data_IF_897729139443
#
_entry.id   IF_897729139443
#
_cell.length_a   1.000
_cell.length_b   1.000
_cell.length_c   1.000
_cell.angle_alpha   90.00
_cell.angle_beta   90.00
_cell.angle_gamma   90.00
#
_symmetry.space_group_name_H-M   'P 1'
#
loop_
_entity.id
_entity.type
_entity.pdbx_description
1 polymer ?
#
# COMPACT_ATOMS: atom_id res chain seq x y z
N UNK A 1 11.96 -11.82 0.09
CA UNK A 1 11.62 -10.11 0.60
C UNK A 1 11.77 -9.11 -0.53
N UNK A 2 10.23 -8.82 -1.12
CA UNK A 2 10.61 -7.22 -1.39
C UNK A 2 11.31 -6.52 -0.67
N UNK A 3 12.27 -5.87 -0.81
CA UNK A 3 12.76 -4.72 0.41
C UNK A 3 13.24 -3.57 -0.48
N UNK A 4 12.76 -2.27 0.09
CA UNK A 4 13.46 -1.17 -0.25
C UNK A 4 14.41 -0.25 0.84
N UNK A 5 15.32 -1.25 1.17
CA UNK A 5 16.37 -0.61 2.14
C UNK A 5 15.67 0.06 3.11
N UNK A 6 14.86 -0.25 3.85
CA UNK A 6 14.31 0.26 5.13
C UNK A 6 14.67 -0.09 6.05
N UNK A 7 14.51 1.08 7.49
CA UNK A 7 15.45 1.20 8.20
C UNK A 7 14.76 0.77 9.24
N UNK A 8 13.28 0.06 9.42
CA UNK A 8 12.73 -0.14 10.58
C UNK A 8 13.10 -2.04 10.80
N UNK A 9 13.08 -2.54 11.91
CA UNK A 9 12.43 -4.13 11.84
C UNK A 9 11.05 -4.12 12.44
N UNK A 10 10.55 -5.10 11.64
CA UNK A 10 9.15 -5.09 11.60
C UNK A 10 9.03 -6.19 13.19
N UNK A 11 8.10 -6.05 13.99
CA UNK A 11 7.85 -6.63 14.88
C UNK A 11 6.40 -7.15 15.09
N UNK A 12 6.26 -8.11 15.94
CA UNK A 12 4.85 -8.51 16.15
C UNK A 12 4.45 -8.20 17.70
N UNK A 13 5.21 -7.08 18.17
CA UNK A 13 5.09 -6.78 19.47
C UNK A 13 3.87 -5.91 19.41
N UNK A 14 2.94 -5.61 21.26
CA UNK A 14 2.24 -4.38 21.16
C UNK A 14 2.54 -3.40 21.13
N UNK A 15 3.70 -2.65 21.35
CA UNK A 15 4.50 -1.21 21.02
C UNK A 15 4.01 -0.81 19.18
N UNK A 16 4.11 -2.03 18.52
CA UNK A 16 3.96 -1.60 17.19
C UNK A 16 2.72 -2.06 16.30
N UNK A 17 1.91 -2.81 16.82
CA UNK A 17 0.71 -3.27 16.51
C UNK A 17 -0.40 -4.02 17.47
N UNK A 18 -1.33 -2.77 18.08
CA UNK A 18 -2.11 -2.99 18.68
C UNK A 18 -3.83 -2.78 18.30
N UNK A 19 -4.86 -3.19 18.97
CA UNK A 19 -6.36 -3.00 19.14
C UNK A 19 -6.43 -2.07 20.17
N UNK A 20 -6.50 -1.08 20.04
CA UNK A 20 -6.75 0.04 21.22
C UNK A 20 -7.90 1.15 20.63
N UNK A 21 -8.94 1.96 22.18
CA UNK A 21 -10.04 2.37 21.57
C UNK A 21 -11.10 2.16 19.87
N UNK A 22 -11.20 0.96 19.82
CA UNK A 22 -11.97 0.26 18.31
C UNK A 22 -11.18 0.88 17.17
N UNK A 23 -9.98 0.66 17.28
CA UNK A 23 -8.94 0.89 16.19
C UNK A 23 -7.68 -0.02 16.20
N UNK A 24 -7.28 0.12 14.78
CA UNK A 24 -6.21 -0.76 14.93
C UNK A 24 -5.05 0.73 14.93
N UNK A 25 -3.86 0.44 15.51
CA UNK A 25 -2.53 1.09 15.56
C UNK A 25 -2.16 0.24 15.35
N UNK A 26 -0.79 1.22 13.99
CA UNK A 26 0.59 0.76 13.73
C UNK A 26 1.11 2.03 13.54
N UNK A 27 2.42 1.37 14.94
CA UNK A 27 3.15 2.54 15.09
C UNK A 27 4.77 2.34 14.89
N UNK A 28 5.09 2.78 14.41
CA UNK A 28 6.29 3.17 13.82
C UNK A 28 7.21 4.05 15.16
N UNK A 29 8.31 3.21 15.50
CA UNK A 29 8.75 4.14 17.09
C UNK A 29 10.78 3.86 16.60
N UNK A 30 11.14 5.18 17.42
CA UNK A 30 12.15 4.99 17.09
C UNK A 30 12.95 4.10 18.39
N UNK A 31 13.79 3.35 18.33
CA UNK A 31 14.25 2.16 19.25
C UNK A 31 15.08 1.48 19.13
N UNK A 32 16.59 1.32 19.57
CA UNK A 32 17.28 0.23 18.74
C UNK A 32 16.72 -1.37 18.93
N UNK A 33 16.44 -2.10 17.96
CA UNK A 33 15.70 -3.43 18.12
C UNK A 33 16.69 -4.18 17.09
N UNK A 34 17.06 -5.45 16.94
CA UNK A 34 17.02 -6.26 16.57
C UNK A 34 18.09 -6.16 15.18
N UNK A 35 19.38 -5.22 15.38
CA UNK A 35 20.25 -4.32 14.79
C UNK A 35 19.42 -3.14 13.96
N UNK A 36 18.44 -2.80 14.38
CA UNK A 36 17.72 -1.23 13.40
C UNK A 36 17.78 -0.44 14.62
N UNK A 37 17.26 1.00 13.90
CA UNK A 37 17.65 2.18 14.49
C UNK A 37 15.69 2.54 15.15
N UNK A 38 14.60 1.55 14.65
CA UNK A 38 13.35 1.84 13.97
C UNK A 38 13.09 0.38 14.31
N UNK A 39 11.28 0.51 14.84
CA UNK A 39 10.38 -0.76 14.95
C UNK A 39 9.32 -0.27 14.03
N UNK A 40 8.52 -1.16 13.32
CA UNK A 40 6.86 -1.23 13.33
C UNK A 40 6.34 -2.25 12.90
N UNK A 41 5.09 -2.39 12.61
CA UNK A 41 4.83 -3.58 12.12
C UNK A 41 4.19 -3.41 10.68
N UNK A 42 4.27 -4.66 9.90
CA UNK A 42 3.73 -4.91 9.01
C UNK A 42 2.42 -6.21 9.06
N UNK A 43 1.30 -5.60 8.87
CA UNK A 43 0.04 -6.90 9.25
C UNK A 43 -0.44 -7.35 7.92
N UNK A 44 -0.27 -8.53 7.76
CA UNK A 44 -0.96 -9.38 6.64
C UNK A 44 -2.49 -9.89 6.95
N UNK A 45 -3.27 -9.23 6.23
CA UNK A 45 -4.68 -10.14 6.31
C UNK A 45 -4.54 -11.67 6.38
N UNK A 46 -5.47 -12.46 7.43
CA UNK A 46 -5.48 -13.83 7.08
C UNK A 46 -6.20 -14.55 6.27
N UNK A 47 -6.96 -13.56 5.45
CA UNK A 47 -7.79 -14.25 4.36
C UNK A 47 -7.81 -13.46 3.13
N UNK A 48 -7.53 -14.18 2.10
CA UNK A 48 -7.17 -13.04 0.55
C UNK A 48 -8.76 -13.27 0.04
N UNK A 49 -8.41 -12.25 -0.85
CA UNK A 49 -10.23 -11.77 -2.25
C UNK A 49 -9.27 -12.01 -3.68
N UNK A 50 -10.35 -12.43 -4.37
CA UNK A 50 -10.39 -12.27 -5.91
C UNK A 50 -11.82 -10.81 -5.98
N UNK A 51 -10.92 -9.97 -6.76
CA UNK A 51 -12.09 -9.00 -7.37
C UNK A 51 -13.28 -8.16 -5.99
N UNK A 52 -13.76 -7.57 -6.22
CA UNK A 52 -14.96 -6.65 -5.54
C UNK A 52 -14.32 -5.15 -4.66
N UNK A 53 -14.91 -4.81 -3.94
CA UNK A 53 -14.85 -3.58 -2.96
C UNK A 53 -14.08 -4.29 -1.83
N UNK A 54 -12.51 -3.26 -1.98
CA UNK A 54 -12.05 -2.93 -0.42
C UNK A 54 -11.75 -1.47 0.06
N UNK A 55 -12.61 -1.29 1.61
CA UNK A 55 -12.17 0.12 1.60
C UNK A 55 -11.68 -0.04 3.02
N UNK A 56 -11.29 0.90 3.00
CA UNK A 56 -9.71 1.26 4.81
C UNK A 56 -10.17 2.70 5.53
N UNK A 57 -10.76 2.26 6.60
CA UNK A 57 -10.68 4.25 7.01
C UNK A 57 -9.46 4.29 7.76
N UNK A 58 -8.44 5.21 7.19
CA UNK A 58 -7.43 5.25 8.22
C UNK A 58 -7.02 6.62 8.31
N UNK A 59 -6.11 7.06 9.50
CA UNK A 59 -5.39 8.28 9.15
C UNK A 59 -3.89 8.06 9.26
N UNK A 60 -3.49 8.65 8.41
CA UNK A 60 -2.04 8.60 8.11
C UNK A 60 -1.09 9.36 9.03
N UNK A 61 0.09 8.53 9.43
CA UNK A 61 0.84 9.40 10.48
C UNK A 61 1.69 10.48 9.51
N UNK A 62 1.83 11.63 10.15
CA UNK A 62 2.73 12.91 9.63
C UNK A 62 4.64 12.43 10.38
N UNK A 63 5.27 12.88 9.31
CA UNK A 63 6.70 12.56 10.28
C UNK A 63 7.51 12.54 8.55
N UNK A 64 8.60 13.46 8.28
CA UNK A 64 9.52 13.13 7.38
C UNK A 64 10.46 11.82 7.14
N UNK A 65 10.56 10.83 6.58
CA UNK A 65 11.14 9.25 6.94
C UNK A 65 9.84 8.38 6.71
N UNK A 66 8.75 8.90 7.05
CA UNK A 66 7.52 7.33 7.26
C UNK A 66 6.60 7.49 6.14
N UNK A 67 6.59 5.96 5.41
CA UNK A 67 5.91 5.98 4.61
C UNK A 67 4.95 4.77 4.87
N UNK A 68 3.55 5.10 5.33
CA UNK A 68 2.71 4.19 5.69
C UNK A 68 2.04 3.92 4.15
N UNK A 69 1.35 2.34 4.31
CA UNK A 69 1.06 1.84 2.75
C UNK A 69 -0.30 1.09 3.24
N UNK A 70 -1.27 0.81 2.42
CA UNK A 70 -2.45 -0.13 2.22
C UNK A 70 -2.23 -0.99 0.73
N UNK A 71 -1.79 -1.98 0.89
CA UNK A 71 -1.52 -2.20 -0.36
C UNK A 71 -1.67 -3.87 -0.02
N UNK A 72 -1.49 -4.83 -1.25
CA UNK A 72 -2.09 -6.36 -1.37
C UNK A 72 -1.03 -6.53 -2.38
N UNK A 73 -0.55 -8.02 -2.14
CA UNK A 73 0.41 -8.97 -2.47
C UNK A 73 -0.62 -10.22 -2.40
N UNK A 74 -0.17 -11.62 -3.91
CA UNK A 74 -0.85 -12.27 -4.47
C UNK A 74 -0.64 -13.88 -3.28
N UNK A 75 -1.85 -14.18 -2.98
CA UNK A 75 -1.57 -15.43 -2.23
C UNK A 75 -0.80 -16.16 -2.95
N UNK A 76 -0.29 -16.51 -3.57
CA UNK A 76 0.34 -17.74 -4.75
C UNK A 76 1.38 -17.17 -5.39
N UNK A 77 2.26 -18.08 -6.14
CA UNK A 77 3.14 -17.61 -7.40
C UNK A 77 1.96 -18.52 -8.51
N UNK A 78 0.91 -18.33 -9.04
CA UNK A 78 0.07 -18.88 -10.13
C UNK A 78 0.78 -18.32 -11.69
N UNK A 79 1.58 -17.42 -11.83
CA UNK A 79 2.40 -16.73 -13.28
C UNK A 79 3.86 -16.91 -12.74
N UNK A 80 4.69 -16.96 -13.96
CA UNK A 80 6.05 -16.74 -14.26
C UNK A 80 6.49 -17.79 -13.39
N UNK A 81 7.89 -17.36 -13.23
CA UNK A 81 9.14 -18.08 -12.26
C UNK A 81 9.24 -17.28 -11.27
N UNK A 82 8.85 -15.80 -10.96
CA UNK A 82 9.54 -15.46 -9.72
C UNK A 82 8.06 -15.02 -9.05
N UNK A 83 8.18 -14.69 -7.98
CA UNK A 83 6.79 -14.46 -7.19
C UNK A 83 6.13 -13.04 -7.11
N UNK A 84 6.90 -12.16 -7.61
CA UNK A 84 7.12 -10.55 -7.58
C UNK A 84 7.95 -10.47 -8.72
N UNK A 85 7.43 -9.36 -9.92
CA UNK A 85 6.27 -8.58 -9.90
C UNK A 85 5.51 -9.74 -10.76
N UNK A 86 5.91 -10.81 -11.33
CA UNK A 86 4.84 -11.56 -12.07
C UNK A 86 3.36 -12.07 -11.95
N UNK A 87 3.18 -11.72 -10.49
CA UNK A 87 2.05 -12.56 -9.57
C UNK A 87 1.04 -10.97 -9.37
N UNK A 88 1.89 -9.97 -9.49
CA UNK A 88 1.22 -8.64 -9.29
C UNK A 88 1.14 -8.26 -7.86
N UNK A 89 1.24 -7.04 -7.73
CA UNK A 89 1.11 -5.63 -6.70
C UNK A 89 -0.06 -4.33 -6.98
N UNK A 90 -1.00 -4.27 -5.55
CA UNK A 90 -1.80 -3.61 -5.63
C UNK A 90 -1.89 -2.34 -4.55
N UNK A 91 -1.21 -1.27 -4.51
CA UNK A 91 -0.53 -0.48 -4.28
C UNK A 91 -1.67 0.72 -3.71
N UNK A 92 -2.81 0.51 -3.02
CA UNK A 92 -4.59 1.17 -3.23
C UNK A 92 -3.83 2.55 -2.80
N UNK A 93 -3.07 2.86 -1.60
CA UNK A 93 -2.73 3.78 -0.98
C UNK A 93 -1.35 3.94 -0.64
N UNK A 94 -0.56 4.89 -0.66
CA UNK A 94 1.29 4.99 -0.26
C UNK A 94 1.22 6.50 -0.37
N UNK A 95 1.73 6.66 0.76
CA UNK A 95 2.20 8.44 0.96
C UNK A 95 3.95 8.18 1.40
N UNK A 96 4.79 9.69 1.30
CA UNK A 96 5.90 9.43 1.49
C UNK A 96 5.97 10.59 2.66
N UNK A 97 5.81 10.76 3.70
CA UNK A 97 6.41 11.68 4.62
C UNK A 97 6.70 13.26 4.66
N UNK A 98 7.74 13.00 2.97
CA UNK A 98 8.34 14.30 2.91
C UNK A 98 7.55 15.11 2.26
N UNK A 99 6.28 14.34 1.66
CA UNK A 99 5.14 15.35 0.50
C UNK A 99 4.05 14.71 1.56
N UNK A 100 3.57 14.97 2.56
CA UNK A 100 2.54 14.81 3.06
C UNK A 100 1.26 15.35 2.40
N UNK A 101 0.08 15.00 2.48
CA UNK A 101 -0.92 14.60 1.61
C UNK A 101 -1.16 14.49 0.68
N UNK A 102 -0.05 14.05 -0.14
CA UNK A 102 0.09 13.42 -1.63
C UNK A 102 -0.30 11.55 -0.85
N UNK A 103 -1.37 11.58 -1.66
CA UNK A 103 -1.85 9.83 -2.15
C UNK A 103 -1.97 9.57 -3.19
N UNK A 104 -0.66 8.53 -3.10
CA UNK A 104 0.02 7.91 -4.20
C UNK A 104 -1.07 6.43 -4.56
N UNK A 105 -1.12 5.95 -5.99
CA UNK A 105 -1.54 5.01 -6.28
C UNK A 105 -0.42 3.92 -6.81
N UNK A 106 -0.24 2.56 -7.04
CA UNK A 106 0.56 2.21 -7.78
C UNK A 106 0.11 0.71 -7.92
N UNK A 107 0.77 0.17 -9.40
CA UNK A 107 0.32 -1.25 -9.71
C UNK A 107 1.48 -2.01 -10.70
N UNK A 108 2.19 -2.86 -9.64
CA UNK A 108 3.12 -3.81 -10.05
C UNK A 108 2.96 -4.63 -11.13
N UNK A 109 3.38 -5.05 -12.22
CA UNK A 109 3.62 -6.75 -12.97
C UNK A 109 4.45 -6.77 -13.28
N UNK A 110 4.46 -7.93 -14.19
CA UNK A 110 5.85 -8.84 -14.83
C UNK A 110 6.17 -7.34 -15.88
N UNK A 111 5.13 -7.26 -16.68
CA UNK A 111 5.32 -6.09 -17.99
C UNK A 111 5.63 -4.68 -17.27
N UNK A 112 4.89 -4.22 -16.27
CA UNK A 112 4.73 -2.66 -15.95
C UNK A 112 5.41 -2.76 -14.08
N UNK A 113 6.49 -2.37 -13.83
CA UNK A 113 7.29 -2.49 -12.51
C UNK A 113 8.09 -1.53 -12.06
N UNK A 114 8.50 -0.98 -10.50
CA UNK A 114 9.53 0.12 -10.27
C UNK A 114 10.90 -0.01 -10.86
N UNK A 115 10.75 -1.69 -11.10
CA UNK A 115 12.20 -1.49 -11.60
C UNK A 115 12.17 -1.46 -13.10
N UNK A 116 11.51 -1.33 -13.71
CA UNK A 116 11.42 -0.79 -15.04
C UNK A 116 11.24 0.74 -15.30
N UNK A 117 10.81 1.65 -14.43
CA UNK A 117 9.91 2.51 -14.34
C UNK A 117 8.74 2.45 -14.89
N UNK A 118 7.97 1.66 -15.49
CA UNK A 118 7.33 1.31 -16.21
C UNK A 118 5.64 0.94 -15.71
N UNK A 119 5.72 1.53 -13.72
CA UNK A 119 4.32 1.11 -13.16
C UNK A 119 3.41 1.89 -13.73
N UNK A 120 1.97 1.46 -13.75
CA UNK A 120 0.86 2.71 -13.43
C UNK A 120 0.73 3.27 -12.62
N UNK A 121 1.51 4.28 -11.92
CA UNK A 121 0.76 5.27 -11.13
C UNK A 121 0.08 6.55 -10.64
N UNK A 122 -0.75 6.96 -10.00
CA UNK A 122 -0.93 8.56 -10.19
C UNK A 122 -0.49 8.80 -8.56
N UNK A 123 -0.64 10.31 -8.01
CA UNK A 123 -1.03 10.43 -7.43
C UNK A 123 -1.89 12.15 -7.00
N UNK A 124 -2.34 12.08 -5.94
CA UNK A 124 -3.26 13.24 -6.05
C UNK A 124 -3.47 13.88 -4.40
N UNK A 125 -3.64 15.24 -4.11
CA UNK A 125 -3.24 16.32 -3.06
C UNK A 125 -4.75 15.73 -2.43
N UNK A 126 -4.46 15.44 -0.96
CA UNK A 126 -5.54 15.26 0.02
C UNK A 126 -5.76 16.12 0.83
N UNK A 127 -6.72 17.15 1.23
CA UNK A 127 -6.33 17.80 2.41
C UNK A 127 -6.68 16.90 3.65
N UNK A 128 -5.96 17.62 4.66
CA UNK A 128 -6.01 16.81 6.32
C UNK A 128 -5.90 15.02 6.18
N UNK A 129 -5.21 14.64 5.00
CA UNK A 129 -4.89 13.06 4.85
C UNK A 129 -4.14 12.58 6.42
N UNK A 130 -3.10 13.74 6.97
CA UNK A 130 -2.77 12.89 7.93
C UNK A 130 -3.30 13.34 9.72
N UNK A 131 -3.95 14.59 9.78
CA UNK A 131 -4.78 14.98 10.50
C UNK A 131 -6.42 14.14 10.57
N UNK A 132 -6.54 13.92 9.74
CA UNK A 132 -8.30 13.25 9.70
C UNK A 132 -7.96 11.94 9.10
N UNK A 133 -9.46 11.41 9.73
CA UNK A 133 -9.75 9.89 8.62
C UNK A 133 -9.83 9.81 7.58
N UNK A 134 -9.69 9.19 6.28
CA UNK A 134 -9.81 9.33 4.94
C UNK A 134 -10.47 7.44 4.65
N UNK A 135 -10.79 8.06 4.04
CA UNK A 135 -11.26 6.26 3.48
C UNK A 135 -10.49 5.77 2.10
N UNK A 136 -10.06 5.20 1.76
CA UNK A 136 -9.06 4.58 0.93
C UNK A 136 -10.00 3.56 0.41
N UNK A 137 -10.29 3.63 -1.16
CA UNK A 137 -11.38 2.79 -1.99
C UNK A 137 -10.74 2.11 -3.02
N UNK A 138 -10.81 0.99 -2.76
CA UNK A 138 -10.54 -0.19 -4.37
C UNK A 138 -11.68 -0.98 -4.56
N UNK A 139 -11.89 -0.63 -6.15
CA UNK A 139 -12.80 -1.17 -6.74
C UNK A 139 -12.18 -2.06 -7.63
N UNK A 140 -11.84 -3.43 -7.52
CA UNK A 140 -11.42 -4.15 -8.27
C UNK A 140 -12.40 -5.35 -8.86
N UNK A 141 -12.12 -5.50 -10.46
CA UNK A 141 -13.12 -6.21 -11.31
C UNK A 141 -12.07 -6.90 -12.23
N UNK A 142 -12.83 -7.85 -12.64
CA UNK A 142 -11.71 -8.95 -13.70
C UNK A 142 -11.01 -7.40 -15.04
N UNK A 143 -11.68 -6.38 -15.18
CA UNK A 143 -11.58 -5.79 -15.96
C UNK A 143 -10.83 -4.01 -15.82
N UNK A 144 -11.31 -3.99 -14.64
CA UNK A 144 -10.45 -2.66 -14.13
C UNK A 144 -9.98 -2.45 -12.55
N UNK A 145 -8.89 -1.94 -11.86
CA UNK A 145 -8.63 -1.24 -10.40
C UNK A 145 -9.11 -0.20 -10.74
N UNK A 146 -9.91 0.38 -9.80
CA UNK A 146 -9.98 2.04 -9.03
C UNK A 146 -9.75 2.31 -8.34
N UNK A 147 -9.05 3.43 -7.78
CA UNK A 147 -8.84 3.17 -6.63
C UNK A 147 -8.86 4.83 -6.45
N UNK A 148 -9.17 5.35 -4.96
CA UNK A 148 -9.86 6.44 -4.32
C UNK A 148 -9.61 6.80 -3.29
N UNK A 149 -10.02 8.19 -2.74
CA UNK A 149 -9.90 8.51 -1.63
C UNK A 149 -11.26 9.36 -1.35
N UNK A 150 -11.86 9.50 -0.10
CA UNK A 150 -12.54 10.12 0.10
C UNK A 150 -12.24 10.48 1.74
N UNK A 151 -13.92 10.86 2.21
CA UNK A 151 -13.99 10.93 3.81
C UNK A 151 -15.66 10.70 4.26
N UNK A 152 -16.06 10.43 5.27
CA UNK A 152 -17.36 10.24 5.83
C UNK A 152 -18.27 11.63 5.66
N UNK A 153 -17.42 12.74 5.31
CA UNK A 153 -18.69 14.20 5.29
C UNK A 153 -18.34 14.22 4.07
N UNK A 154 -18.16 14.06 3.04
CA UNK A 154 -17.95 14.06 1.46
C UNK A 154 -18.56 12.98 0.70
N UNK A 155 -20.04 13.17 0.15
CA UNK A 155 -20.73 11.69 -0.54
C UNK A 155 -19.50 11.31 -2.04
N UNK A 156 -18.62 12.64 -2.60
CA UNK A 156 -17.79 12.39 -3.64
C UNK A 156 -16.50 12.14 -3.32
N UNK A 157 -16.14 10.70 -3.80
CA UNK A 157 -14.52 10.32 -3.36
C UNK A 157 -13.85 10.66 -4.73
N UNK A 158 -12.74 11.01 -4.52
CA UNK A 158 -11.69 11.90 -5.67
C UNK A 158 -10.98 10.44 -6.40
N UNK A 159 -10.86 10.14 -7.24
CA UNK A 159 -10.29 8.99 -7.93
C UNK A 159 -8.76 9.40 -7.96
N UNK A 160 -7.98 8.57 -7.54
CA UNK A 160 -6.56 8.61 -7.62
C UNK A 160 -5.93 7.85 -9.17
N UNK A 161 -6.06 6.49 -9.55
CA UNK A 161 -5.99 5.85 -10.25
C UNK A 161 -6.91 4.88 -10.84
N UNK A 162 -7.18 4.82 -12.33
CA UNK A 162 -7.28 3.82 -12.81
C UNK A 162 -6.61 2.92 -13.97
N UNK A 163 -6.32 1.82 -13.67
CA UNK A 163 -5.99 1.09 -14.48
C UNK A 163 -7.04 -0.33 -14.73
N UNK A 164 -7.00 -0.18 -16.39
CA UNK A 164 -7.57 -0.69 -16.77
C UNK A 164 -6.70 -2.78 -18.02
N UNK A 165 -7.97 -3.62 -17.75
CA UNK A 165 -7.16 -4.75 -18.40
C UNK A 165 -6.43 -4.55 -20.10
N UNK A 166 -7.61 -3.98 -20.21
CA UNK A 166 -7.48 -4.02 -22.18
C UNK A 166 -6.62 -4.79 -23.12
N UNK A 167 -7.38 -6.19 -22.80
CA UNK A 167 -7.31 -7.23 -23.59
C UNK A 167 -5.76 -7.70 -23.30
N UNK A 168 -5.12 -6.82 -22.36
CA UNK A 168 -3.95 -7.58 -21.28
C UNK A 168 -3.81 -9.23 -20.82
N UNK A 169 -2.33 -9.68 -21.20
CA UNK A 169 -2.22 -11.47 -20.86
C UNK A 169 -1.64 -10.98 -19.00
N UNK A 170 -1.47 -12.09 -18.42
CA UNK A 170 -1.05 -12.49 -16.83
C UNK A 170 0.18 -11.14 -17.16
N UNK A 171 1.22 -11.11 -17.95
CA UNK A 171 1.94 -10.33 -17.72
C UNK A 171 1.93 -8.52 -17.26
N UNK A 172 0.64 -8.26 -18.00
CA UNK A 172 0.13 -6.97 -17.66
C UNK A 172 -1.32 -6.97 -17.09
N UNK A 173 -1.40 -7.98 -16.89
CA UNK A 173 -2.60 -8.15 -15.54
C UNK A 173 -2.82 -9.68 -14.93
N UNK A 174 -2.02 -9.48 -13.60
CA UNK A 174 -2.01 -10.99 -13.12
C UNK A 174 -3.02 -10.50 -12.04
N UNK A 175 -4.07 -9.64 -12.10
CA UNK A 175 -4.87 -9.41 -10.94
C UNK A 175 -6.49 -9.95 -11.08
N UNK A 176 -5.98 -11.54 -11.38
CA UNK A 176 -7.29 -12.63 -11.33
C UNK A 176 -7.19 -13.66 -10.27
N UNK A 177 -6.53 -14.11 -9.55
CA UNK A 177 -6.57 -14.39 -8.36
C UNK A 177 -6.57 -13.92 -7.20
N UNK A 178 -6.48 -14.82 -5.96
CA UNK A 178 -6.68 -13.87 -4.88
C UNK A 178 -5.34 -13.19 -4.06
N UNK A 179 -5.52 -12.20 -3.66
CA UNK A 179 -4.52 -11.16 -2.88
C UNK A 179 -5.18 -10.48 -1.34
N UNK A 180 -3.71 -11.29 -0.74
CA UNK A 180 -3.71 -10.69 0.84
C UNK A 180 -3.49 -9.22 0.80
N UNK A 181 -4.66 -8.52 1.68
CA UNK A 181 -4.53 -7.02 2.14
C UNK A 181 -3.00 -6.67 3.19
N UNK A 182 -2.24 -5.80 2.69
CA UNK A 182 -1.08 -5.57 3.56
C UNK A 182 -1.37 -4.49 4.41
N UNK A 183 -0.99 -3.83 5.56
CA UNK A 183 -0.76 -2.74 6.44
C UNK A 183 0.41 -2.53 7.03
N UNK A 184 1.26 -1.29 6.52
CA UNK A 184 2.50 -1.22 7.19
C UNK A 184 2.93 0.66 7.15
N UNK A 185 4.07 0.98 8.43
CA UNK A 185 4.59 1.82 8.26
C UNK A 185 6.04 1.81 8.06
N UNK A 186 6.40 1.88 6.91
CA UNK A 186 7.79 1.84 6.79
C UNK A 186 8.82 2.81 7.10
N UNK A 187 10.17 3.28 7.18
CA UNK A 187 10.84 4.29 8.10
C UNK A 187 12.08 3.89 7.04
N UNK A 188 12.46 5.34 6.30
CA UNK A 188 13.36 5.69 5.02
C UNK A 188 13.16 4.71 3.70
N UNK A 189 13.85 4.64 3.91
CA UNK A 189 13.73 3.69 2.14
C UNK A 189 13.92 4.16 1.45
N UNK A 190 14.16 3.43 0.02
CA UNK A 190 14.78 4.06 -1.79
C UNK A 190 13.89 5.06 -2.30
N UNK A 191 12.21 5.54 -1.57
CA UNK A 191 11.13 6.30 -2.55
C UNK A 191 11.43 7.73 -1.28
N UNK A 192 12.33 7.09 -0.07
CA UNK A 192 12.50 8.61 0.60
C UNK A 192 13.55 9.29 0.33
N UNK A 193 14.54 8.66 -0.27
CA UNK A 193 16.52 9.15 -0.50
C UNK A 193 15.94 9.89 -1.99
N UNK A 194 14.67 10.30 -2.84
CA UNK A 194 14.90 10.84 -4.40
C UNK A 194 14.49 12.01 -3.88
N UNK A 195 15.83 13.37 -3.40
CA UNK A 195 15.59 14.48 -3.66
C UNK A 195 15.79 14.93 -5.27
#
# INVERSE_FOLDING_TARGET
MIGNQEAQYYTDRIENARYQGQRLIIEARREDYGGQRFTSARLKSKHAWTYGRLQTKAKLPSGRGLWPAIWMLPQTQSYGNAYWPDNGEIDLMEQVGFDPNRIVSSVHTAAFNHMKNSQPTNGVQVHDACNDFKIYTLDWTSDKLEMFVGDDNNPFFQRVLTWERKGQNWEGWPFDKNFFILLNIAVGGSWQVLC
#
